data_IF_262065243731
#
_entry.id   IF_262065243731
#
_cell.length_a   1.000
_cell.length_b   1.000
_cell.length_c   1.000
_cell.angle_alpha   90.00
_cell.angle_beta   90.00
_cell.angle_gamma   90.00
#
_symmetry.space_group_name_H-M   'P 1'
#
loop_
_entity.id
_entity.type
_entity.pdbx_description
1 polymer ?
#
# COMPACT_ATOMS: atom_id res chain seq x y z
N UNK A 1 -14.68 -4.72 10.16
CA UNK A 1 -14.31 -4.42 8.83
C UNK A 1 -12.67 -4.35 9.12
N UNK A 2 -12.16 -4.85 7.94
CA UNK A 2 -10.33 -4.79 7.69
C UNK A 2 -9.90 -3.74 8.02
N UNK A 3 -9.35 -3.07 8.63
CA UNK A 3 -8.07 -1.97 8.64
C UNK A 3 -6.51 -2.51 8.13
N UNK A 4 -6.11 -1.34 7.63
CA UNK A 4 -4.91 -1.37 7.51
C UNK A 4 -4.21 0.01 7.70
N UNK A 5 -2.63 -0.34 7.14
CA UNK A 5 -1.74 0.94 7.84
C UNK A 5 -0.35 0.68 6.93
N UNK A 6 -0.21 1.86 6.58
CA UNK A 6 1.07 1.82 5.45
C UNK A 6 1.98 2.58 6.18
N UNK A 7 2.97 2.21 5.90
CA UNK A 7 4.27 2.82 6.33
C UNK A 7 5.73 2.93 4.77
N UNK A 8 6.33 4.19 5.17
CA UNK A 8 7.18 3.63 4.42
C UNK A 8 8.55 3.79 4.91
N UNK A 9 9.43 2.37 4.01
CA UNK A 9 11.06 1.93 4.34
C UNK A 9 11.58 2.91 3.10
N UNK A 10 12.53 4.45 3.61
CA UNK A 10 13.28 4.85 2.70
C UNK A 10 14.10 4.20 2.41
N UNK A 11 14.91 3.57 3.22
CA UNK A 11 15.95 2.59 2.63
C UNK A 11 16.21 2.00 1.40
N UNK A 12 14.73 1.20 1.58
CA UNK A 12 14.79 -0.06 0.44
C UNK A 12 13.82 0.57 -0.45
N UNK A 13 12.88 2.16 -0.77
CA UNK A 13 12.19 2.21 -1.45
C UNK A 13 11.13 1.06 -1.85
N UNK A 14 10.40 1.09 -0.38
CA UNK A 14 9.33 -0.28 -0.04
C UNK A 14 8.13 0.59 0.89
N UNK A 15 7.07 0.11 0.62
CA UNK A 15 5.81 0.70 1.54
C UNK A 15 5.41 -0.40 1.92
N UNK A 16 5.44 -0.69 3.04
CA UNK A 16 5.00 -1.55 4.05
C UNK A 16 3.70 -1.70 4.20
N UNK A 17 2.61 -2.42 3.94
CA UNK A 17 1.53 -2.48 4.57
C UNK A 17 1.10 -3.76 5.07
N UNK A 18 0.49 -2.97 6.47
CA UNK A 18 -0.25 -4.06 7.23
C UNK A 18 -1.77 -4.26 7.13
N UNK A 19 -2.24 -5.15 6.99
CA UNK A 19 -3.80 -5.62 7.18
C UNK A 19 -3.68 -6.27 8.36
N UNK A 20 -5.20 -5.72 9.16
CA UNK A 20 -5.65 -6.19 10.00
C UNK A 20 -7.37 -6.63 9.71
N UNK A 21 -7.15 -8.45 9.48
CA UNK A 21 -8.86 -8.45 9.42
C UNK A 21 -9.88 -8.43 11.02
N UNK A 22 -11.20 -8.36 10.79
CA UNK A 22 -12.36 -8.61 11.66
C UNK A 22 -11.93 -9.32 12.58
N UNK A 23 -11.33 -10.46 12.25
CA UNK A 23 -11.13 -12.11 13.08
C UNK A 23 -9.61 -11.96 13.95
N UNK A 24 -9.09 -10.80 13.75
CA UNK A 24 -7.50 -10.69 14.50
C UNK A 24 -6.38 -10.94 13.28
N UNK A 25 -6.98 -12.02 12.79
CA UNK A 25 -5.81 -11.86 11.03
C UNK A 25 -5.42 -10.73 10.52
N UNK A 26 -3.29 -11.29 10.72
CA UNK A 26 -2.68 -10.00 10.18
C UNK A 26 -2.10 -10.64 8.54
N UNK A 27 -1.71 -9.51 8.01
CA UNK A 27 -1.22 -9.63 6.86
C UNK A 27 -0.71 -8.78 6.48
N UNK A 28 0.83 -9.00 6.03
CA UNK A 28 1.90 -8.00 5.54
C UNK A 28 1.91 -8.08 3.77
N UNK A 29 2.09 -6.53 3.49
CA UNK A 29 2.27 -6.35 1.98
C UNK A 29 3.71 -5.51 1.38
N UNK A 30 4.09 -6.02 0.85
CA UNK A 30 5.37 -4.45 0.63
C UNK A 30 5.35 -4.63 -0.77
N UNK A 31 5.25 -3.15 -0.92
CA UNK A 31 5.45 -2.53 -2.58
C UNK A 31 6.30 -1.82 -2.69
N UNK A 32 7.09 -2.05 -3.91
CA UNK A 32 8.84 -1.97 -4.19
C UNK A 32 7.76 -0.45 -5.02
N UNK A 33 8.91 0.87 -4.92
CA UNK A 33 8.96 1.58 -6.02
C UNK A 33 9.96 2.18 -6.57
N UNK A 34 9.92 2.89 -7.70
CA UNK A 34 10.89 3.44 -7.84
C UNK A 34 11.24 4.95 -7.76
N UNK A 35 12.61 5.81 -6.78
CA UNK A 35 12.76 6.65 -5.78
C UNK A 35 12.58 7.84 -6.85
N UNK A 36 13.08 7.08 -7.97
CA UNK A 36 13.33 8.51 -9.35
C UNK A 36 12.18 8.84 -10.04
N UNK A 37 11.17 7.87 -9.82
CA UNK A 37 9.84 8.45 -10.67
C UNK A 37 8.41 8.46 -10.06
N UNK A 38 8.48 7.46 -9.23
CA UNK A 38 7.31 7.17 -7.87
C UNK A 38 6.48 5.81 -9.01
N UNK A 39 7.10 5.28 -9.68
CA UNK A 39 6.52 4.29 -10.25
C UNK A 39 6.66 3.29 -9.50
N UNK A 40 5.53 2.65 -9.50
CA UNK A 40 5.10 1.32 -9.05
C UNK A 40 3.96 0.18 -9.28
N UNK A 41 3.68 -0.95 -8.95
CA UNK A 41 2.83 -2.08 -9.11
C UNK A 41 2.29 -2.85 -8.09
N UNK A 42 0.81 -2.62 -8.52
CA UNK A 42 0.07 -2.69 -7.48
C UNK A 42 -0.78 -4.81 -7.84
N UNK A 43 0.33 -5.43 -7.52
CA UNK A 43 -0.05 -6.57 -8.10
C UNK A 43 -1.28 -7.17 -7.55
N UNK A 44 -1.61 -7.06 -6.00
CA UNK A 44 -2.02 -7.66 -5.17
C UNK A 44 -3.35 -6.59 -5.78
N UNK A 45 -3.61 -5.54 -6.19
CA UNK A 45 -4.87 -5.24 -6.64
C UNK A 45 -5.97 -6.42 -6.32
N UNK A 46 -5.89 -6.98 -7.74
CA UNK A 46 -7.39 -8.13 -7.78
C UNK A 46 -7.31 -8.89 -6.74
N UNK A 47 -6.76 -9.46 -5.59
CA UNK A 47 -6.38 -10.30 -4.63
C UNK A 47 -7.50 -9.49 -3.51
N UNK A 48 -6.83 -8.55 -3.51
CA UNK A 48 -7.59 -7.53 -2.43
C UNK A 48 -8.84 -7.51 -2.83
N UNK A 49 -9.33 -6.29 -3.69
CA UNK A 49 -10.52 -6.10 -4.28
C UNK A 49 -11.97 -7.59 -3.62
N UNK A 50 -11.24 -8.57 -4.28
CA UNK A 50 -11.98 -9.92 -4.04
C UNK A 50 -12.27 -10.16 -2.42
N UNK A 51 -11.10 -9.62 -1.72
CA UNK A 51 -11.47 -9.96 -0.46
C UNK A 51 -12.02 -9.16 0.21
N UNK A 52 -11.48 -7.68 0.24
CA UNK A 52 -12.22 -6.41 0.82
C UNK A 52 -12.73 -5.36 0.24
N UNK A 53 -13.29 -5.45 -1.25
CA UNK A 53 -13.89 -4.56 -2.07
C UNK A 53 -13.18 -3.60 -2.98
N UNK A 54 -13.69 -2.90 -3.84
CA UNK A 54 -12.80 -2.30 -4.51
C UNK A 54 -12.52 -0.24 -3.41
N UNK A 55 -13.73 -0.53 -3.19
CA UNK A 55 -13.83 1.34 -2.53
C UNK A 55 -12.36 0.86 -1.41
N UNK A 56 -12.29 -0.46 -0.46
CA UNK A 56 -11.61 -0.18 0.47
C UNK A 56 -10.21 -0.75 -0.26
N UNK A 57 -9.95 -1.01 -1.57
CA UNK A 57 -9.03 -1.08 -2.06
C UNK A 57 -8.44 0.73 -2.90
N UNK A 58 -9.19 0.95 -3.13
CA UNK A 58 -9.16 2.34 -3.97
C UNK A 58 -8.48 3.32 -2.56
N UNK A 59 -9.05 3.01 -1.37
CA UNK A 59 -8.64 3.72 -0.62
C UNK A 59 -7.30 3.43 0.07
N UNK A 60 -6.52 2.27 -0.09
CA UNK A 60 -5.60 2.37 0.40
C UNK A 60 -4.38 2.51 -0.97
N UNK A 61 -5.00 2.32 -2.57
CA UNK A 61 -4.03 2.46 -3.04
C UNK A 61 -3.68 3.98 -3.47
N UNK A 62 -4.72 4.79 -3.09
CA UNK A 62 -4.18 6.63 -2.74
C UNK A 62 -3.34 6.09 -1.65
N UNK A 63 -3.50 6.18 -0.69
CA UNK A 63 -2.44 6.06 0.67
C UNK A 63 -1.27 5.92 0.16
N UNK A 64 -1.31 4.63 -0.23
CA UNK A 64 0.63 4.34 -0.81
C UNK A 64 0.60 4.99 -1.96
N UNK A 65 0.05 5.50 -2.66
CA UNK A 65 0.41 6.87 -3.83
C UNK A 65 0.97 8.20 -3.60
N UNK A 66 0.02 8.50 -2.03
CA UNK A 66 0.66 9.47 -1.07
C UNK A 66 2.16 9.55 -0.73
N UNK A 67 2.05 8.29 -0.02
CA UNK A 67 3.12 7.94 0.37
C UNK A 67 4.61 8.34 -0.15
N UNK A 68 4.15 7.57 -1.63
CA UNK A 68 5.41 7.58 -2.32
C UNK A 68 5.77 8.60 -2.79
N UNK A 69 4.93 9.65 -3.72
CA UNK A 69 4.98 11.05 -4.01
C UNK A 69 6.06 11.85 -3.21
N UNK A 70 5.62 11.64 -1.98
CA UNK A 70 6.60 11.97 -0.31
C UNK A 70 7.69 11.68 -0.48
N UNK A 71 8.07 10.21 -0.56
CA UNK A 71 9.20 9.82 -0.69
C UNK A 71 10.01 9.71 -1.88
N UNK A 72 9.18 10.73 -3.07
CA UNK A 72 9.86 11.09 -4.23
C UNK A 72 10.92 12.12 -4.32
N UNK A 73 10.04 12.78 -3.21
CA UNK A 73 10.13 14.61 -3.02
C UNK A 73 9.43 15.39 -4.42
N UNK A 74 8.37 14.89 -4.32
CA UNK A 74 7.49 15.59 -5.26
C UNK A 74 6.93 16.76 -4.23
N UNK A 75 6.65 17.88 -5.06
CA UNK A 75 6.24 19.21 -4.49
C UNK A 75 4.66 19.61 -5.05
#
# INVERSE_FOLDING_TARGET
MATWRAELEEKNSIVLVMVTEDDGSEHDYQFDFDPNTGRWEFAERDLLERDFGEDWVDQLEEEIQTIINGAVGRD
#
